data_IF_953878069006
#
_entry.id   IF_953878069006
#
_cell.length_a   1.000
_cell.length_b   1.000
_cell.length_c   1.000
_cell.angle_alpha   90.00
_cell.angle_beta   90.00
_cell.angle_gamma   90.00
#
_symmetry.space_group_name_H-M   'P 1'
#
loop_
_entity.id
_entity.type
_entity.pdbx_description
1 polymer ?
#
# COMPACT_ATOMS: atom_id res chain seq x y z
N UNK A 1 -3.12 -34.38 12.40
CA UNK A 1 -4.32 -33.51 11.59
C UNK A 1 -3.59 -31.56 11.65
N UNK A 2 -2.88 -31.06 10.70
CA UNK A 2 -2.45 -30.24 10.62
C UNK A 2 -3.19 -29.08 10.32
N UNK A 3 -4.31 -27.99 11.05
CA UNK A 3 -4.92 -27.10 11.09
C UNK A 3 -4.52 -26.12 9.92
N UNK A 4 -4.89 -26.09 9.10
CA UNK A 4 -4.23 -24.64 7.68
C UNK A 4 -4.94 -24.08 8.09
N UNK A 5 -4.23 -22.72 9.44
CA UNK A 5 -4.60 -21.76 9.79
C UNK A 5 -5.44 -20.61 8.32
N UNK A 6 -6.19 -20.72 8.13
CA UNK A 6 -6.99 -19.60 7.27
C UNK A 6 -6.84 -18.41 7.46
N UNK A 7 -6.02 -17.27 7.54
CA UNK A 7 -6.14 -15.73 7.92
C UNK A 7 -7.08 -15.45 7.05
N UNK A 8 -7.99 -15.06 7.84
CA UNK A 8 -8.91 -14.35 6.77
C UNK A 8 -8.35 -12.80 6.68
N UNK A 9 -8.54 -12.22 5.23
CA UNK A 9 -8.33 -10.86 5.21
C UNK A 9 -8.95 -9.74 5.37
N UNK A 10 -8.81 -8.99 6.49
CA UNK A 10 -9.35 -7.99 6.71
C UNK A 10 -9.46 -6.77 5.78
N UNK A 11 -10.98 -6.41 5.67
CA UNK A 11 -11.11 -5.78 4.88
C UNK A 11 -10.16 -4.11 4.99
N UNK A 12 -10.21 -2.88 4.55
CA UNK A 12 -10.00 -1.65 5.22
C UNK A 12 -8.95 -0.63 4.07
N UNK A 13 -8.65 0.09 4.66
CA UNK A 13 -8.34 1.06 3.80
C UNK A 13 -6.20 1.67 3.82
N UNK A 14 -5.67 1.82 2.72
CA UNK A 14 -4.61 1.58 3.02
C UNK A 14 -4.17 3.34 1.88
N UNK A 15 -3.33 3.56 2.95
CA UNK A 15 -2.62 4.81 2.40
C UNK A 15 -1.13 4.65 1.59
N UNK A 16 -1.49 4.77 0.09
CA UNK A 16 -0.14 4.91 -0.51
C UNK A 16 0.92 5.43 0.18
N UNK A 17 0.85 6.74 0.29
CA UNK A 17 1.61 7.72 0.63
C UNK A 17 2.71 7.29 1.53
N UNK A 18 1.63 7.47 2.65
CA UNK A 18 2.62 6.83 3.87
C UNK A 18 3.00 5.42 3.76
N UNK A 19 2.48 4.52 2.75
CA UNK A 19 2.50 2.63 2.90
C UNK A 19 1.86 2.63 4.53
N UNK A 20 1.16 2.57 5.03
CA UNK A 20 0.13 2.78 6.13
C UNK A 20 -1.36 1.95 6.34
N UNK A 21 -1.81 0.83 6.82
CA UNK A 21 -3.43 -0.01 6.70
C UNK A 21 -4.30 0.54 8.10
N UNK A 22 -5.08 1.30 7.76
CA UNK A 22 -6.10 1.59 8.50
C UNK A 22 -7.77 0.43 8.31
N UNK A 23 -7.72 0.14 9.74
CA UNK A 23 -9.09 -0.96 9.63
C UNK A 23 -10.67 -0.51 9.56
N UNK A 24 -10.45 0.86 9.29
CA UNK A 24 -11.64 1.98 9.90
C UNK A 24 -11.53 2.80 8.66
N UNK A 25 -12.57 3.86 7.69
CA UNK A 25 -12.74 5.34 7.42
C UNK A 25 -12.00 6.01 8.19
N UNK A 26 -12.61 6.14 9.64
CA UNK A 26 -12.26 7.68 10.17
C UNK A 26 -10.99 7.71 10.94
N UNK A 27 -10.33 6.62 10.55
CA UNK A 27 -9.03 6.25 10.90
C UNK A 27 -8.17 7.09 9.77
N UNK A 28 -8.55 6.65 8.49
CA UNK A 28 -7.83 6.96 7.39
C UNK A 28 -8.33 8.58 7.22
N UNK A 29 -9.41 9.14 7.34
CA UNK A 29 -9.55 10.06 7.29
C UNK A 29 -8.80 11.51 8.37
N UNK A 30 -8.64 11.21 9.29
CA UNK A 30 -8.13 11.76 10.76
C UNK A 30 -6.49 11.31 10.09
N UNK A 31 -5.80 10.74 9.74
CA UNK A 31 -4.67 10.18 8.98
C UNK A 31 -4.30 11.17 7.89
N UNK A 32 -5.21 11.19 6.93
CA UNK A 32 -4.99 12.28 6.01
C UNK A 32 -4.84 14.01 6.29
N UNK A 33 -5.47 14.44 7.16
CA UNK A 33 -5.52 15.33 7.65
C UNK A 33 -4.09 15.78 8.57
N UNK A 34 -3.30 14.91 8.88
CA UNK A 34 -2.34 15.02 10.03
C UNK A 34 -1.06 15.55 8.55
N UNK A 35 0.18 16.59 9.56
CA UNK A 35 0.81 17.50 9.22
C UNK A 35 1.81 15.92 8.05
N UNK A 36 2.09 14.62 8.79
CA UNK A 36 2.91 13.76 8.20
C UNK A 36 2.62 13.90 6.85
N UNK A 37 0.87 12.89 6.53
CA UNK A 37 0.67 12.85 5.13
C UNK A 37 0.96 13.75 4.57
N UNK A 38 1.08 15.31 4.67
CA UNK A 38 0.92 16.74 3.72
C UNK A 38 2.42 16.55 3.13
N UNK A 39 3.26 16.36 4.20
CA UNK A 39 4.58 16.04 3.95
C UNK A 39 4.97 15.85 3.25
N UNK A 40 4.44 14.04 3.29
CA UNK A 40 4.67 12.84 2.34
C UNK A 40 4.10 13.19 0.95
N UNK A 41 3.33 13.67 1.16
CA UNK A 41 2.71 14.39 -0.30
C UNK A 41 3.67 15.30 -1.27
N UNK A 42 4.42 16.43 -0.11
CA UNK A 42 5.16 17.04 -0.84
C UNK A 42 6.38 15.85 -1.37
N UNK A 43 6.80 15.49 -0.36
CA UNK A 43 8.25 14.31 -0.89
C UNK A 43 7.91 13.62 -1.72
N UNK A 44 7.53 13.43 -2.69
CA UNK A 44 7.18 12.35 -3.39
C UNK A 44 7.75 10.75 -2.95
N UNK A 45 7.39 9.70 -2.98
CA UNK A 45 8.07 8.74 -3.00
C UNK A 45 8.87 8.07 -3.82
N UNK A 46 10.72 8.22 -2.90
CA UNK A 46 11.32 7.56 -3.68
C UNK A 46 11.09 6.93 -4.35
N UNK A 47 11.34 6.97 -5.98
CA UNK A 47 11.11 6.16 -6.55
C UNK A 47 11.82 4.71 -6.53
N UNK A 48 12.02 4.24 -5.56
CA UNK A 48 13.26 2.81 -5.07
C UNK A 48 12.54 2.07 -6.43
N UNK A 49 13.24 2.37 -7.64
CA UNK A 49 12.93 1.43 -9.21
C UNK A 49 12.87 0.60 -9.21
N UNK A 50 12.01 -0.19 -8.57
CA UNK A 50 11.99 -1.64 -8.66
C UNK A 50 10.56 -1.79 -9.43
N UNK A 51 10.03 -1.07 -10.68
CA UNK A 51 8.64 -1.63 -11.76
C UNK A 51 8.38 -2.78 -11.44
N UNK A 52 7.27 -3.49 -11.09
CA UNK A 52 7.09 -4.83 -10.93
C UNK A 52 7.60 -5.38 -12.29
N UNK A 53 8.30 -6.68 -12.70
CA UNK A 53 8.75 -7.19 -13.77
C UNK A 53 7.06 -7.25 -14.84
N UNK A 54 7.74 -6.60 -16.12
CA UNK A 54 7.16 -6.52 -16.83
C UNK A 54 6.39 -7.58 -16.97
N UNK A 55 5.09 -8.38 -16.87
CA UNK A 55 4.64 -9.55 -17.98
C UNK A 55 5.20 -10.35 -19.27
N UNK A 56 5.37 -9.06 -20.00
CA UNK A 56 5.35 -9.04 -21.72
C UNK A 56 6.80 -8.90 -22.23
N UNK A 57 7.50 -8.81 -21.19
CA UNK A 57 9.28 -8.28 -21.38
C UNK A 57 10.06 -9.59 -22.18
N UNK A 58 8.95 -10.58 -22.78
CA UNK A 58 9.49 -11.66 -23.52
C UNK A 58 8.55 -12.09 -24.63
N UNK A 59 8.46 -11.51 -25.99
CA UNK A 59 8.76 -12.74 -27.07
C UNK A 59 9.64 -11.89 -27.96
N UNK A 60 10.68 -12.76 -28.38
CA UNK A 60 11.01 -12.57 -29.15
C UNK A 60 11.01 -12.77 -30.92
N UNK A 61 11.05 -12.60 -31.91
CA UNK A 61 9.98 -12.36 -33.68
C UNK A 61 9.74 -13.97 -33.00
#
# INVERSE_FOLDING_TARGET
SSALDILVPKAGFFCQICSLFYADEPSMINHCRTALHRHNMEVPPRKTGISPPDPWLHSPE
#
